data_IF_363538533038
#
_entry.id   IF_363538533038
#
_cell.length_a   1.000
_cell.length_b   1.000
_cell.length_c   1.000
_cell.angle_alpha   90.00
_cell.angle_beta   90.00
_cell.angle_gamma   90.00
#
_symmetry.space_group_name_H-M   'P 1'
#
loop_
_entity.id
_entity.type
_entity.pdbx_description
1 polymer ?
#
# COMPACT_ATOMS: atom_id res chain seq x y z
N UNK A 1 -39.82 47.23 26.65
CA UNK A 1 -40.05 47.01 27.95
C UNK A 1 -40.00 45.24 27.75
N UNK A 2 -39.44 44.79 29.02
CA UNK A 2 -38.60 43.69 29.54
C UNK A 2 -37.63 43.02 29.11
N UNK A 3 -36.31 43.48 29.74
CA UNK A 3 -35.34 42.80 30.23
C UNK A 3 -35.67 41.37 30.63
N UNK A 4 -35.03 40.38 30.28
CA UNK A 4 -34.60 38.88 31.25
C UNK A 4 -33.27 38.44 30.71
N UNK A 5 -32.60 38.29 32.20
CA UNK A 5 -31.31 38.37 32.56
C UNK A 5 -31.16 36.91 32.34
N UNK A 6 -29.20 36.51 32.53
CA UNK A 6 -28.66 34.98 31.71
C UNK A 6 -29.03 34.12 33.50
N UNK A 7 -29.04 32.76 32.99
CA UNK A 7 -29.21 32.00 34.00
C UNK A 7 -27.87 31.26 33.77
N UNK A 8 -27.04 31.14 35.36
CA UNK A 8 -25.86 30.44 35.46
C UNK A 8 -26.13 29.03 35.11
N UNK A 9 -25.43 27.78 34.73
CA UNK A 9 -25.43 26.80 34.91
C UNK A 9 -23.93 26.10 35.80
N UNK A 10 -24.75 25.85 36.92
CA UNK A 10 -23.50 25.20 37.87
C UNK A 10 -22.98 24.12 37.17
N UNK A 11 -21.25 23.78 37.90
CA UNK A 11 -20.79 22.59 37.53
C UNK A 11 -20.95 21.47 38.11
N UNK A 12 -21.04 20.18 37.68
CA UNK A 12 -20.85 18.81 39.61
C UNK A 12 -19.82 18.85 40.17
N UNK A 13 -19.50 18.65 41.21
CA UNK A 13 -18.88 18.29 42.29
C UNK A 13 -17.28 17.07 41.52
N UNK A 14 -16.39 17.26 42.22
CA UNK A 14 -15.45 16.40 41.64
C UNK A 14 -15.44 15.27 42.89
N UNK A 15 -15.37 14.04 42.38
CA UNK A 15 -15.36 12.97 43.20
C UNK A 15 -13.61 12.83 43.51
N UNK A 16 -13.25 12.90 44.93
CA UNK A 16 -12.16 12.55 45.71
C UNK A 16 -12.66 11.52 46.19
N UNK A 17 -11.50 10.16 45.46
CA UNK A 17 -11.39 8.98 46.59
C UNK A 17 -10.29 8.82 46.38
N UNK A 18 -9.57 8.91 48.00
CA UNK A 18 -8.47 8.23 49.18
C UNK A 18 -8.58 6.69 48.89
N UNK A 19 -7.47 5.95 48.18
CA UNK A 19 -7.12 4.55 48.16
C UNK A 19 -5.69 4.32 48.43
N UNK A 20 -4.77 4.37 49.40
CA UNK A 20 -3.72 3.86 49.68
C UNK A 20 -3.88 2.90 49.33
N UNK A 21 -2.99 2.10 48.18
CA UNK A 21 -2.98 0.84 47.77
C UNK A 21 -1.48 0.48 47.13
N UNK A 22 0.03 0.55 48.19
CA UNK A 22 1.06 -0.17 47.49
C UNK A 22 0.59 -1.51 46.81
N UNK A 23 0.44 -1.60 45.55
CA UNK A 23 1.28 -3.00 44.57
C UNK A 23 2.09 -2.30 44.25
N UNK A 24 3.13 -3.40 44.31
CA UNK A 24 4.57 -3.61 43.25
C UNK A 24 4.39 -3.65 41.80
N UNK A 25 5.71 -3.15 41.13
CA UNK A 25 5.12 -3.06 39.53
C UNK A 25 5.66 -4.38 39.17
N UNK A 26 4.59 -5.33 39.11
CA UNK A 26 4.77 -6.27 38.08
C UNK A 26 5.17 -5.94 36.64
N UNK A 27 6.51 -5.93 36.13
CA UNK A 27 7.75 -5.81 35.16
C UNK A 27 7.31 -7.55 34.46
N UNK A 28 6.04 -7.44 33.81
CA UNK A 28 5.73 -8.30 32.51
C UNK A 28 5.90 -7.42 31.57
N UNK A 29 7.33 -7.29 30.73
CA UNK A 29 7.82 -6.54 29.89
C UNK A 29 7.35 -7.31 28.92
N UNK A 30 6.34 -7.64 28.11
CA UNK A 30 5.65 -8.40 27.00
C UNK A 30 6.91 -7.96 25.85
N UNK A 31 8.05 -7.82 25.70
CA UNK A 31 8.23 -7.36 24.45
C UNK A 31 7.70 -7.93 23.49
N UNK A 32 6.86 -6.92 22.88
CA UNK A 32 6.01 -6.81 21.74
C UNK A 32 7.35 -6.64 20.59
N UNK A 33 7.77 -7.77 20.08
CA UNK A 33 8.52 -7.50 19.08
C UNK A 33 7.81 -6.53 17.67
N UNK A 34 8.27 -5.31 18.04
CA UNK A 34 7.80 -4.70 16.79
C UNK A 34 8.51 -5.06 15.38
N UNK A 35 8.01 -6.16 14.71
CA UNK A 35 8.30 -6.24 13.44
C UNK A 35 8.62 -5.03 12.77
N UNK A 36 9.90 -4.41 12.45
CA UNK A 36 9.97 -3.46 11.64
C UNK A 36 9.47 -3.66 10.05
N UNK A 37 8.38 -2.76 9.80
CA UNK A 37 7.48 -2.84 9.08
C UNK A 37 8.17 -1.51 7.79
N UNK A 38 8.70 -1.70 6.68
CA UNK A 38 8.47 -0.34 6.35
C UNK A 38 7.60 -0.58 4.86
N UNK A 39 6.77 1.06 5.32
CA UNK A 39 5.76 0.27 4.20
C UNK A 39 5.34 1.44 3.80
N UNK A 40 4.72 1.79 2.62
CA UNK A 40 4.75 3.23 1.66
C UNK A 40 3.97 4.09 2.79
N UNK A 41 4.04 5.36 2.58
CA UNK A 41 3.20 6.08 3.20
C UNK A 41 2.35 7.29 1.53
N UNK A 42 2.74 6.55 0.69
CA UNK A 42 1.72 7.79 -0.52
C UNK A 42 1.07 6.31 -1.53
N UNK A 43 0.45 5.17 -1.08
CA UNK A 43 -0.53 4.30 -1.30
C UNK A 43 -1.97 5.05 -2.10
N UNK A 44 -2.06 5.92 -0.98
CA UNK A 44 -3.57 6.45 -1.82
C UNK A 44 -3.05 7.24 -2.52
N UNK A 45 -1.81 8.28 -2.92
CA UNK A 45 -1.68 9.15 -4.03
C UNK A 45 -1.62 7.88 -5.15
N UNK A 46 -1.00 7.14 -5.11
CA UNK A 46 -0.82 6.10 -6.44
C UNK A 46 -1.75 5.49 -6.85
N UNK A 47 -3.02 5.16 -5.51
CA UNK A 47 -4.56 5.23 -5.93
C UNK A 47 -5.09 5.68 -6.91
N UNK A 48 -4.83 7.32 -6.15
CA UNK A 48 -5.46 8.51 -6.61
C UNK A 48 -5.02 8.81 -7.96
N UNK A 49 -3.53 8.85 -8.34
CA UNK A 49 -3.17 9.44 -9.32
C UNK A 49 -4.38 8.37 -10.78
N UNK A 50 -3.80 7.18 -10.54
CA UNK A 50 -4.60 6.33 -11.53
C UNK A 50 -6.29 6.48 -11.49
N UNK A 51 -6.84 6.71 -10.66
CA UNK A 51 -8.83 7.05 -10.51
C UNK A 51 -9.14 8.31 -11.31
N UNK A 52 -7.97 9.50 -11.12
CA UNK A 52 -8.47 10.93 -11.70
C UNK A 52 -8.10 10.85 -13.15
N UNK A 53 -7.51 9.98 -13.58
CA UNK A 53 -7.22 9.39 -14.81
C UNK A 53 -8.17 9.10 -16.12
N UNK A 54 -8.17 7.83 -15.00
CA UNK A 54 -9.37 6.54 -15.37
C UNK A 54 -10.60 7.78 -15.39
N UNK A 55 -10.94 8.26 -14.58
CA UNK A 55 -12.43 8.62 -14.76
C UNK A 55 -12.58 9.70 -16.20
N UNK A 56 -11.68 10.33 -16.32
CA UNK A 56 -11.38 10.89 -17.48
C UNK A 56 -11.51 10.66 -18.92
N UNK A 57 -10.78 9.24 -18.59
CA UNK A 57 -10.67 8.38 -19.92
C UNK A 57 -11.96 8.22 -20.93
N UNK A 58 -12.87 8.28 -20.58
CA UNK A 58 -14.51 7.99 -21.09
C UNK A 58 -14.06 6.25 -21.80
N UNK A 59 -13.49 5.64 -21.21
CA UNK A 59 -13.20 4.27 -20.93
C UNK A 59 -14.62 3.27 -20.08
N UNK A 60 -14.57 2.19 -20.86
CA UNK A 60 -15.84 1.48 -20.33
C UNK A 60 -15.88 1.23 -18.41
N UNK A 61 -16.35 1.29 -17.90
CA UNK A 61 -17.22 1.52 -16.62
C UNK A 61 -18.04 0.29 -16.07
N UNK A 62 -17.67 -0.43 -14.53
CA UNK A 62 -18.28 -1.13 -14.15
C UNK A 62 -19.16 -0.96 -13.67
N UNK A 63 -20.03 -1.88 -13.64
CA UNK A 63 -21.82 -1.77 -13.00
C UNK A 63 -21.18 -1.89 -11.66
N UNK A 64 -20.54 -1.82 -10.76
CA UNK A 64 -19.99 -2.47 -9.52
C UNK A 64 -18.89 -1.71 -9.19
N UNK A 65 -18.82 -0.56 -8.17
CA UNK A 65 -17.64 -0.03 -7.90
C UNK A 65 -16.82 -0.98 -7.81
N UNK A 66 -16.83 -2.15 -7.00
CA UNK A 66 -15.71 -2.90 -6.78
C UNK A 66 -15.23 -2.97 -8.08
N UNK A 67 -16.00 -3.56 -9.41
CA UNK A 67 -14.92 -4.15 -10.61
C UNK A 67 -15.07 -2.87 -11.28
N UNK A 68 -15.33 -1.86 -11.25
CA UNK A 68 -14.73 -0.72 -11.97
C UNK A 68 -13.94 -0.32 -11.86
N UNK A 69 -12.76 -0.57 -13.44
CA UNK A 69 -11.08 -0.42 -13.76
C UNK A 69 -10.34 1.04 -12.85
N UNK A 70 -11.19 1.89 -12.72
CA UNK A 70 -10.78 2.63 -12.51
C UNK A 70 -10.70 2.96 -10.82
N UNK A 71 -11.11 1.72 -9.92
CA UNK A 71 -11.40 1.44 -8.54
C UNK A 71 -10.19 0.47 -8.67
N UNK A 72 -10.50 -0.53 -8.76
CA UNK A 72 -9.99 -1.90 -8.70
C UNK A 72 -8.65 -1.92 -9.03
N UNK A 73 -8.03 -1.56 -10.41
CA UNK A 73 -6.64 -1.66 -10.64
C UNK A 73 -6.16 -0.49 -10.04
N UNK A 74 -6.30 0.06 -9.43
CA UNK A 74 -5.55 1.16 -8.55
C UNK A 74 -5.69 0.91 -7.14
N UNK A 75 -6.93 1.15 -6.64
CA UNK A 75 -7.27 1.32 -5.31
C UNK A 75 -7.65 -0.50 -4.49
N UNK A 76 -8.20 -1.20 -5.35
CA UNK A 76 -8.04 -2.87 -5.15
C UNK A 76 -6.45 -3.65 -5.15
N UNK A 77 -6.99 -4.19 -5.84
CA UNK A 77 -5.62 -5.43 -6.95
C UNK A 77 -4.66 -4.50 -6.47
N UNK A 78 -3.97 -3.06 -7.10
CA UNK A 78 -2.80 -2.11 -7.60
C UNK A 78 -2.15 -2.31 -5.95
N UNK A 79 -2.83 -1.90 -4.91
CA UNK A 79 -2.97 -1.85 -3.56
C UNK A 79 -2.32 -3.09 -2.69
N UNK A 80 -3.23 -3.83 -3.19
CA UNK A 80 -2.51 -5.39 -2.91
C UNK A 80 -1.36 -5.87 -3.50
N UNK A 81 -1.29 -5.23 -4.48
CA UNK A 81 -0.07 -5.69 -5.35
C UNK A 81 1.26 -4.94 -4.75
N UNK A 82 1.19 -4.09 -4.17
CA UNK A 82 2.42 -3.35 -3.33
C UNK A 82 2.35 -4.11 -2.08
N UNK A 83 1.85 -4.69 -1.32
CA UNK A 83 1.81 -5.33 -0.48
C UNK A 83 3.06 -6.09 0.00
N UNK A 84 3.56 -6.20 0.83
CA UNK A 84 4.83 -7.67 1.13
C UNK A 84 5.01 -8.47 1.11
N UNK A 85 3.46 -9.26 1.36
CA UNK A 85 3.11 -10.66 1.00
C UNK A 85 2.53 -10.98 -0.44
N UNK A 86 2.41 -9.97 -1.24
CA UNK A 86 1.76 -10.35 -2.60
C UNK A 86 3.02 -11.11 -3.15
N UNK A 87 2.43 -11.69 -4.40
CA UNK A 87 3.14 -12.37 -5.63
C UNK A 87 4.40 -11.48 -6.15
N UNK A 88 5.47 -12.68 -6.28
CA UNK A 88 6.43 -11.22 -7.18
C UNK A 88 6.28 -10.86 -8.23
N UNK A 89 5.39 -11.39 -8.84
CA UNK A 89 5.03 -10.33 -10.17
C UNK A 89 3.39 -9.57 -10.30
N UNK A 90 2.97 -9.88 -8.90
CA UNK A 90 1.24 -9.51 -8.86
C UNK A 90 1.62 -7.75 -9.25
N UNK A 91 2.63 -7.32 -9.16
CA UNK A 91 2.61 -5.72 -9.20
C UNK A 91 2.79 -5.40 -11.08
N UNK A 92 3.47 -6.82 -11.33
CA UNK A 92 3.82 -6.41 -13.13
C UNK A 92 2.45 -6.69 -13.86
N UNK A 93 2.02 -7.92 -13.33
CA UNK A 93 0.53 -8.64 -13.72
C UNK A 93 -0.50 -7.16 -13.67
N UNK A 94 -0.81 -6.48 -12.47
CA UNK A 94 -1.36 -5.39 -12.52
C UNK A 94 -1.28 -4.13 -13.24
N UNK A 95 -0.19 -4.10 -13.21
CA UNK A 95 0.63 -2.72 -14.26
C UNK A 95 -0.32 -3.44 -15.42
N UNK A 96 -0.02 -4.62 -16.22
CA UNK A 96 -0.50 -4.71 -17.50
C UNK A 96 -1.74 -4.43 -17.94
N UNK A 97 -2.56 -4.99 -16.60
CA UNK A 97 -3.87 -4.94 -16.66
C UNK A 97 -4.68 -3.32 -16.89
N UNK A 98 -3.72 -2.83 -16.27
CA UNK A 98 -3.60 -0.99 -16.20
C UNK A 98 -3.43 -0.43 -17.93
N UNK A 99 -2.30 -1.27 -18.57
CA UNK A 99 -2.51 -0.75 -19.72
C UNK A 99 -3.43 -1.53 -20.82
N UNK A 100 -3.86 -2.56 -20.44
CA UNK A 100 -4.66 -3.58 -21.26
C UNK A 100 -6.46 -2.21 -21.70
N UNK A 101 -6.28 -1.76 -20.29
CA UNK A 101 -7.40 -0.93 -20.06
C UNK A 101 -7.42 0.34 -20.57
N UNK A 102 -6.14 0.94 -20.97
CA UNK A 102 -5.87 2.18 -21.18
C UNK A 102 -5.96 1.90 -22.99
N UNK A 103 -5.79 0.61 -23.75
CA UNK A 103 -5.77 0.44 -24.95
C UNK A 103 -7.51 0.35 -25.29
N UNK A 104 -8.35 0.01 -24.49
CA UNK A 104 -9.59 -0.13 -24.74
C UNK A 104 -9.93 0.74 -26.11
N UNK A 105 -11.16 0.49 -26.89
CA UNK A 105 -11.89 1.62 -27.37
C UNK A 105 -12.37 2.08 -26.55
N UNK A 106 -12.71 3.52 -26.83
CA UNK A 106 -13.04 4.67 -26.37
C UNK A 106 -12.33 5.52 -25.22
N UNK A 107 -11.43 4.85 -24.70
CA UNK A 107 -10.40 5.52 -24.32
C UNK A 107 -9.09 6.79 -24.99
N UNK A 108 -9.98 8.32 -24.28
CA UNK A 108 -8.91 9.26 -24.88
C UNK A 108 -7.77 9.36 -24.63
N UNK A 109 -7.18 9.00 -23.21
CA UNK A 109 -6.22 9.80 -22.67
C UNK A 109 -5.01 8.39 -22.09
N UNK A 110 -5.32 7.91 -23.42
CA UNK A 110 -4.43 6.29 -23.60
C UNK A 110 -2.62 6.59 -22.76
N UNK A 111 -2.24 7.56 -23.21
CA UNK A 111 -0.69 7.69 -23.12
C UNK A 111 -0.81 8.14 -21.95
N UNK A 112 -1.27 9.00 -21.14
CA UNK A 112 -1.33 9.46 -19.63
C UNK A 112 -2.03 8.45 -18.98
N UNK A 113 -2.48 7.55 -18.90
CA UNK A 113 -2.90 5.95 -18.72
C UNK A 113 -2.14 5.01 -18.29
N UNK A 114 -0.84 4.66 -20.01
CA UNK A 114 -0.09 3.91 -19.97
C UNK A 114 1.27 4.67 -18.99
N UNK A 115 1.18 5.78 -19.17
CA UNK A 115 2.46 6.45 -18.56
C UNK A 115 2.62 6.45 -16.79
N UNK A 116 0.77 6.19 -16.06
CA UNK A 116 0.64 6.10 -14.97
C UNK A 116 0.88 4.87 -14.44
N UNK A 117 0.62 3.80 -15.32
CA UNK A 117 0.95 2.55 -14.93
C UNK A 117 2.30 2.30 -15.58
N UNK A 118 3.50 2.58 -15.75
CA UNK A 118 4.45 2.99 -16.09
C UNK A 118 4.95 3.32 -14.67
N UNK A 119 5.15 3.95 -14.03
CA UNK A 119 5.12 5.08 -13.04
C UNK A 119 4.57 3.84 -11.74
N UNK A 120 3.11 3.29 -12.06
CA UNK A 120 3.03 2.58 -10.92
C UNK A 120 4.21 1.07 -11.11
N UNK A 121 4.21 0.82 -12.03
CA UNK A 121 5.03 -0.24 -11.70
C UNK A 121 6.64 -0.36 -11.80
N UNK A 122 7.07 0.95 -11.60
CA UNK A 122 8.51 1.19 -11.41
C UNK A 122 8.66 1.55 -9.64
N UNK A 123 7.35 1.22 -9.15
CA UNK A 123 6.88 1.91 -7.44
C UNK A 123 7.47 0.79 -6.37
N UNK A 124 8.09 1.21 -5.38
CA UNK A 124 8.75 0.00 -4.76
C UNK A 124 7.60 -0.47 -4.23
N UNK A 125 7.51 -1.61 -3.85
CA UNK A 125 6.66 -2.46 -2.98
C UNK A 125 6.93 -2.48 -1.56
N UNK A 126 5.99 -2.82 -0.38
CA UNK A 126 6.24 -2.75 0.98
C UNK A 126 7.38 -3.99 1.35
N UNK A 127 8.15 -3.91 2.46
CA UNK A 127 8.98 -4.42 3.11
C UNK A 127 8.80 -5.42 4.24
N UNK A 128 8.77 -6.95 4.55
CA UNK A 128 8.67 -7.00 6.09
C UNK A 128 10.04 -7.72 6.58
N UNK A 129 10.43 -7.17 8.05
CA UNK A 129 11.41 -8.06 8.74
C UNK A 129 10.93 -9.61 8.60
N UNK A 130 12.09 -9.54 8.36
CA UNK A 130 11.97 -11.53 8.21
C UNK A 130 13.08 -11.78 9.02
N UNK A 131 12.65 -12.50 10.13
CA UNK A 131 13.95 -13.26 11.32
C UNK A 131 15.19 -12.06 11.85
N UNK A 132 14.50 -10.20 11.88
CA UNK A 132 15.67 -9.88 12.46
C UNK A 132 16.04 -8.88 11.03
N UNK A 133 15.64 -9.49 9.75
CA UNK A 133 16.31 -8.82 8.73
C UNK A 133 15.09 -8.25 7.89
N UNK A 134 15.32 -7.15 6.95
CA UNK A 134 14.32 -6.36 6.11
C UNK A 134 15.14 -6.58 4.40
N UNK A 135 14.25 -7.78 4.21
CA UNK A 135 15.09 -8.13 3.17
C UNK A 135 14.56 -7.03 1.53
N UNK A 136 15.10 -6.45 0.41
CA UNK A 136 14.60 -6.51 -0.68
C UNK A 136 13.39 -7.35 -1.00
N UNK A 137 12.63 -6.98 -1.88
CA UNK A 137 11.14 -7.35 -2.65
C UNK A 137 11.71 -7.86 -3.50
N UNK A 138 11.31 -9.58 -4.17
CA UNK A 138 11.33 -9.52 -5.07
C UNK A 138 11.16 -9.52 -6.48
N UNK A 139 11.82 -9.38 -7.74
CA UNK A 139 11.48 -9.01 -9.07
C UNK A 139 10.80 -10.15 -9.75
N UNK A 140 10.00 -9.55 -10.47
CA UNK A 140 9.28 -10.52 -11.13
C UNK A 140 9.97 -11.56 -12.44
N UNK A 141 10.27 -12.52 -12.66
CA UNK A 141 11.20 -13.05 -13.50
C UNK A 141 10.12 -13.24 -15.13
N UNK A 142 8.77 -13.41 -14.95
CA UNK A 142 7.97 -13.16 -15.88
C UNK A 142 8.02 -12.02 -16.69
N UNK A 143 8.07 -12.48 -17.66
CA UNK A 143 8.00 -11.24 -19.19
C UNK A 143 6.85 -9.85 -19.30
N UNK A 144 6.78 -9.27 -19.03
CA UNK A 144 5.46 -8.12 -19.10
C UNK A 144 4.61 -8.53 -21.00
N UNK A 145 3.36 -8.80 -20.84
CA UNK A 145 2.34 -8.83 -21.81
C UNK A 145 2.39 -7.71 -23.15
N UNK A 146 2.69 -6.52 -21.99
CA UNK A 146 3.19 -4.97 -22.40
C UNK A 146 4.11 -4.59 -23.07
N UNK A 147 4.18 -4.51 -24.06
CA UNK A 147 6.21 -3.96 -24.37
C UNK A 147 6.17 -2.62 -23.56
N UNK A 148 5.59 -1.38 -23.62
CA UNK A 148 5.54 -0.48 -22.80
C UNK A 148 6.24 -0.77 -21.58
N UNK A 149 5.88 -2.55 -20.48
CA UNK A 149 6.78 -2.68 -19.15
C UNK A 149 8.32 -3.19 -19.65
N UNK A 150 8.26 -3.42 -20.79
CA UNK A 150 9.39 -4.61 -21.04
C UNK A 150 11.28 -3.65 -20.70
N UNK A 151 11.72 -4.49 -19.55
CA UNK A 151 12.80 -3.62 -18.78
C UNK A 151 12.06 -2.64 -17.59
N UNK A 152 11.06 -2.68 -16.90
CA UNK A 152 10.58 -2.06 -15.87
C UNK A 152 10.34 -2.62 -14.62
N UNK A 153 11.27 -2.06 -13.75
CA UNK A 153 11.31 -3.16 -12.68
C UNK A 153 10.58 -2.41 -11.18
N UNK A 154 10.18 -3.05 -10.35
CA UNK A 154 10.02 -2.05 -9.03
C UNK A 154 11.36 -1.28 -8.51
N UNK A 155 11.35 -0.57 -7.80
CA UNK A 155 12.22 -0.15 -7.11
C UNK A 155 12.20 -0.57 -5.35
N UNK A 156 13.38 -0.45 -4.85
CA UNK A 156 13.44 -1.11 -3.43
C UNK A 156 13.27 -0.18 -2.58
N UNK A 157 12.58 -0.18 -1.53
CA UNK A 157 12.62 0.70 -0.50
C UNK A 157 13.71 0.95 0.22
N UNK A 158 13.53 1.91 0.85
CA UNK A 158 14.82 3.00 1.47
C UNK A 158 14.91 2.08 2.65
N UNK A 159 16.53 1.96 3.44
CA UNK A 159 16.53 0.87 4.66
C UNK A 159 16.20 -0.47 4.20
N UNK A 160 15.98 -1.13 3.28
CA UNK A 160 16.18 -2.57 2.80
C UNK A 160 17.31 -2.97 2.93
N UNK A 161 18.01 -3.99 3.41
CA UNK A 161 19.13 -5.11 2.67
C UNK A 161 18.81 -5.43 1.56
N UNK A 162 20.14 -4.47 0.66
CA UNK A 162 20.35 -4.82 -0.72
C UNK A 162 20.95 -6.00 -1.30
N UNK A 163 21.76 -7.47 -0.37
CA UNK A 163 22.31 -8.11 -0.96
C UNK A 163 21.21 -9.34 0.04
N UNK A 164 20.14 -9.23 0.01
CA UNK A 164 19.03 -10.14 0.26
C UNK A 164 17.45 -9.99 0.23
N UNK A 165 17.11 -11.06 -0.37
CA UNK A 165 15.86 -11.21 -0.90
C UNK A 165 14.75 -11.79 -0.23
N UNK A 166 13.43 -11.53 -0.58
CA UNK A 166 12.31 -12.09 0.40
C UNK A 166 11.03 -11.48 0.38
N UNK A 167 10.17 -12.34 1.17
CA UNK A 167 9.05 -12.36 1.38
C UNK A 167 8.48 -13.13 2.68
N UNK A 168 7.34 -12.97 3.30
CA UNK A 168 7.17 -13.70 4.18
C UNK A 168 6.57 -15.14 3.58
N UNK A 169 6.57 -15.43 2.65
CA UNK A 169 6.09 -16.64 2.41
C UNK A 169 7.60 -17.32 1.14
N UNK A 170 8.39 -16.93 1.39
CA UNK A 170 9.26 -17.34 0.34
C UNK A 170 10.48 -17.71 1.58
N UNK A 171 10.72 -16.54 2.62
CA UNK A 171 11.61 -16.26 3.38
C UNK A 171 12.50 -15.59 2.64
N UNK A 172 14.30 -15.35 3.77
CA UNK A 172 14.96 -14.52 2.92
C UNK A 172 16.02 -15.39 2.39
N UNK A 173 16.50 -15.06 0.80
CA UNK A 173 17.69 -15.85 0.10
C UNK A 173 18.27 -14.23 -0.33
N UNK A 174 19.57 -14.94 -0.02
CA UNK A 174 20.59 -14.11 -0.72
C UNK A 174 20.49 -13.62 -2.44
N UNK A 175 21.09 -12.34 -3.15
CA UNK A 175 20.82 -12.35 -4.37
C UNK A 175 21.50 -13.44 -5.55
N UNK A 176 20.80 -13.73 -5.85
CA UNK A 176 21.09 -15.64 -7.37
C UNK A 176 21.30 -16.56 -6.33
N UNK A 177 21.04 -16.83 -4.81
CA UNK A 177 20.83 -17.97 -4.56
C UNK A 177 18.78 -18.80 -4.70
N UNK A 178 19.40 -19.85 -5.95
CA UNK A 178 17.55 -20.67 -6.10
C UNK A 178 17.62 -20.37 -7.94
N UNK A 179 18.81 -20.03 -8.47
CA UNK A 179 18.62 -19.97 -10.20
C UNK A 179 19.85 -21.19 -10.20
N UNK A 180 19.36 -22.40 -10.18
CA UNK A 180 19.92 -23.60 -10.62
C UNK A 180 19.20 -23.97 -12.00
#
# INVERSE_FOLDING_TARGET
MLTRAPTSATAPPACESKGKGKRAPSTSRASTLLLKRIAQTDLGQVAQSWQDLCEKSGGPRGNDPNNDPCVKLAGVDGINALLANADACAQQDNADAMIDFAKQPGVKNEQALIGNAVAYRKHPRNALNINGVVPSTLFCEKAPRNPELKGVVNAQLQGVDPGLFGSPSTGVVAFGAGKS
#
